data_IF_612342681018
#
_entry.id   IF_612342681018
#
_cell.length_a   1.000
_cell.length_b   1.000
_cell.length_c   1.000
_cell.angle_alpha   90.00
_cell.angle_beta   90.00
_cell.angle_gamma   90.00
#
_symmetry.space_group_name_H-M   'P 1'
#
loop_
_entity.id
_entity.type
_entity.pdbx_description
1 polymer ?
#
# COMPACT_ATOMS: atom_id res chain seq x y z
N UNK A 1 -15.46 17.63 -4.14
CA UNK A 1 -14.46 16.77 -4.14
C UNK A 1 -14.74 15.51 -4.84
N UNK A 2 -13.33 15.32 -6.16
CA UNK A 2 -13.31 14.34 -6.93
C UNK A 2 -13.50 12.70 -5.97
N UNK A 3 -13.58 11.89 -6.76
CA UNK A 3 -13.23 10.30 -5.97
C UNK A 3 -12.15 10.16 -5.70
N UNK A 4 -11.05 10.51 -6.58
CA UNK A 4 -10.17 10.09 -6.29
C UNK A 4 -9.33 10.95 -4.98
N UNK A 5 -10.01 12.08 -4.92
CA UNK A 5 -9.49 12.70 -3.31
C UNK A 5 -10.14 11.99 -2.35
N UNK A 6 -11.60 11.97 -2.71
CA UNK A 6 -12.02 10.88 -0.98
C UNK A 6 -11.48 9.72 -1.07
N UNK A 7 -11.20 8.90 -1.82
CA UNK A 7 -10.24 7.64 -1.60
C UNK A 7 -9.28 7.85 -1.17
N UNK A 8 -8.32 9.20 -1.59
CA UNK A 8 -7.22 8.84 -0.96
C UNK A 8 -7.35 9.78 0.64
N UNK A 9 -8.37 9.72 0.79
CA UNK A 9 -8.30 10.51 2.23
C UNK A 9 -9.04 9.85 3.12
N UNK A 10 -9.46 8.98 2.62
CA UNK A 10 -10.00 7.57 3.38
C UNK A 10 -9.01 6.41 3.91
N UNK A 11 -8.03 6.56 2.92
CA UNK A 11 -7.33 5.41 2.70
C UNK A 11 -5.86 5.91 3.85
N UNK A 12 -5.96 7.02 3.89
CA UNK A 12 -4.40 7.87 4.54
C UNK A 12 -5.17 7.78 5.85
N UNK A 13 -6.36 8.18 6.14
CA UNK A 13 -7.20 8.31 7.64
C UNK A 13 -6.77 6.60 8.39
N UNK A 14 -7.48 5.36 7.48
CA UNK A 14 -6.86 4.29 8.04
C UNK A 14 -5.58 4.02 8.03
N UNK A 15 -4.88 3.83 6.80
CA UNK A 15 -3.18 4.19 7.50
C UNK A 15 -2.74 4.19 8.55
N UNK A 16 -2.92 5.79 8.97
CA UNK A 16 -2.67 6.24 10.33
C UNK A 16 -3.11 5.42 11.60
N UNK A 17 -4.02 5.05 11.68
CA UNK A 17 -4.46 4.22 12.88
C UNK A 17 -3.92 2.87 12.75
N UNK A 18 -3.01 2.56 11.65
CA UNK A 18 -2.01 1.17 12.18
C UNK A 18 -0.92 1.30 12.87
N UNK A 19 -0.46 2.59 12.67
CA UNK A 19 0.85 2.97 13.71
C UNK A 19 1.00 3.47 14.82
N UNK A 20 1.26 2.42 15.92
CA UNK A 20 0.94 2.59 17.01
C UNK A 20 1.43 3.98 17.68
N UNK A 21 2.86 4.45 16.87
CA UNK A 21 3.55 5.39 17.76
C UNK A 21 3.14 7.16 17.48
N UNK A 22 2.10 6.93 16.31
CA UNK A 22 1.93 7.62 15.70
C UNK A 22 2.94 8.07 14.59
N UNK A 23 2.22 9.22 13.76
CA UNK A 23 3.30 9.56 12.51
C UNK A 23 4.21 10.62 12.52
N UNK A 24 5.09 10.87 12.68
CA UNK A 24 6.00 12.43 12.61
C UNK A 24 7.74 12.56 11.54
N UNK A 25 7.43 13.30 11.14
CA UNK A 25 8.53 13.75 10.07
C UNK A 25 8.58 13.28 8.75
N UNK A 26 9.58 12.12 8.75
CA UNK A 26 9.78 10.97 7.19
C UNK A 26 8.65 10.45 7.51
N UNK A 27 8.22 9.64 8.08
CA UNK A 27 6.98 8.22 8.64
C UNK A 27 5.99 9.44 7.88
N UNK A 28 5.34 10.37 8.17
CA UNK A 28 4.43 11.22 7.97
C UNK A 28 4.52 11.46 6.59
N UNK A 29 5.54 11.35 5.96
CA UNK A 29 5.43 11.80 4.33
C UNK A 29 5.64 10.50 3.76
N UNK A 30 6.29 9.19 4.19
CA UNK A 30 6.05 7.77 3.79
C UNK A 30 4.83 7.38 3.43
N UNK A 31 3.99 7.55 4.76
CA UNK A 31 2.66 6.98 4.76
C UNK A 31 1.79 7.90 3.60
N UNK A 32 2.03 9.44 3.89
CA UNK A 32 1.50 9.65 2.48
C UNK A 32 1.71 9.52 1.19
N UNK A 33 2.92 9.00 0.42
CA UNK A 33 2.95 8.53 -0.67
C UNK A 33 2.18 7.35 -0.68
N UNK A 34 2.35 6.39 0.25
CA UNK A 34 1.38 5.25 0.41
C UNK A 34 0.10 5.26 0.27
N UNK A 35 -0.38 6.35 0.78
CA UNK A 35 -1.75 6.25 0.49
C UNK A 35 -2.28 6.99 -0.70
N UNK A 36 -1.51 7.91 -1.23
CA UNK A 36 -1.68 7.69 -2.92
C UNK A 36 -1.52 6.67 -3.43
N UNK A 37 -0.36 6.22 -3.19
CA UNK A 37 -0.11 4.93 -4.33
C UNK A 37 -1.20 4.04 -4.07
N UNK A 38 -1.65 3.66 -2.89
CA UNK A 38 -2.92 2.50 -2.97
C UNK A 38 -3.85 3.13 -3.12
N UNK A 39 -4.19 4.47 -3.04
CA UNK A 39 -5.63 5.06 -4.00
C UNK A 39 -5.26 5.11 -5.46
N UNK A 40 -4.45 5.43 -5.96
CA UNK A 40 -4.36 5.00 -7.60
C UNK A 40 -4.37 4.04 -7.74
N UNK A 41 -3.71 2.90 -7.48
CA UNK A 41 -3.87 1.29 -7.28
C UNK A 41 -4.84 0.87 -8.18
N UNK A 42 -6.43 1.61 -6.76
CA UNK A 42 -7.48 1.12 -6.64
C UNK A 42 -8.73 1.71 -7.67
N UNK A 43 -8.18 3.02 -8.42
CA UNK A 43 -8.84 4.13 -8.92
C UNK A 43 -8.45 3.99 -10.33
N UNK A 44 -7.32 3.12 -10.12
CA UNK A 44 -7.04 2.42 -12.50
C UNK A 44 -7.28 1.16 -12.20
N UNK A 45 -6.90 0.30 -11.20
CA UNK A 45 -7.49 -0.93 -11.16
C UNK A 45 -5.80 -1.67 -11.87
N UNK A 46 -4.59 -0.10 -11.93
CA UNK A 46 -3.44 -1.21 -12.27
C UNK A 46 -2.28 -0.64 -11.18
N UNK A 47 -1.07 -1.61 -11.46
CA UNK A 47 0.46 -1.35 -10.71
C UNK A 47 1.29 -0.30 -11.92
N UNK A 48 1.21 -0.69 -13.39
CA UNK A 48 1.68 0.92 -13.50
C UNK A 48 1.70 1.82 -13.14
N UNK A 49 2.99 2.41 -12.91
CA UNK A 49 3.23 4.22 -12.75
C UNK A 49 2.38 4.89 -13.09
N UNK A 50 2.79 5.18 -14.62
CA UNK A 50 1.78 5.90 -15.13
C UNK A 50 0.08 5.96 -15.29
N UNK A 51 -0.26 4.92 -15.08
CA UNK A 51 -1.99 4.65 -14.33
C UNK A 51 -2.12 4.98 -13.40
N UNK A 52 -1.24 4.84 -12.35
CA UNK A 52 -1.48 5.27 -10.48
C UNK A 52 -1.21 6.56 -10.65
N UNK A 53 -0.54 7.15 -11.16
CA UNK A 53 -0.46 8.85 -10.97
C UNK A 53 -1.67 9.30 -11.99
N UNK A 54 -2.07 8.84 -12.35
CA UNK A 54 -3.28 9.33 -13.38
C UNK A 54 -4.48 9.23 -12.58
N UNK A 55 -4.66 8.40 -10.93
CA UNK A 55 -5.74 8.67 -10.15
C UNK A 55 -5.20 9.30 -9.38
N UNK A 56 -3.64 9.99 -8.91
CA UNK A 56 -3.79 10.30 -7.78
C UNK A 56 -4.37 11.91 -8.08
N UNK A 57 -5.03 12.60 -6.40
CA UNK A 57 -5.54 13.47 -6.56
C UNK A 57 -4.82 14.60 -6.26
N UNK A 58 -3.91 15.57 -6.94
CA UNK A 58 -2.75 16.09 -6.59
C UNK A 58 -3.05 17.53 -7.49
N UNK A 59 -2.26 18.38 -7.34
CA UNK A 59 -2.19 19.50 -8.82
C UNK A 59 -0.98 19.57 -9.97
N UNK A 60 0.53 18.35 -9.15
CA UNK A 60 1.35 18.03 -9.95
C UNK A 60 1.07 17.80 -11.29
N UNK A 61 2.70 17.53 -12.11
CA UNK A 61 2.38 16.76 -13.06
C UNK A 61 2.09 15.69 -13.44
N UNK A 62 1.78 15.03 -14.62
CA UNK A 62 1.53 13.13 -14.45
C UNK A 62 3.30 12.92 -14.30
N UNK A 63 4.51 13.50 -15.16
CA UNK A 63 5.55 13.21 -15.08
C UNK A 63 6.14 12.94 -13.46
N UNK A 64 5.94 14.38 -12.88
CA UNK A 64 6.23 14.17 -11.32
C UNK A 64 5.68 13.09 -10.73
N UNK A 65 4.17 13.08 -10.59
CA UNK A 65 3.81 12.26 -9.94
C UNK A 65 4.55 10.82 -10.57
N UNK A 66 5.03 10.54 -11.05
CA UNK A 66 5.34 9.09 -11.14
C UNK A 66 6.63 8.96 -10.99
N UNK A 67 7.85 10.14 -11.05
CA UNK A 67 8.99 10.18 -10.30
C UNK A 67 8.80 10.37 -8.72
N UNK A 68 7.51 10.74 -8.32
CA UNK A 68 7.69 10.88 -7.06
C UNK A 68 7.43 9.36 -6.32
N UNK A 69 6.25 8.38 -7.03
CA UNK A 69 5.95 6.88 -6.81
C UNK A 69 7.14 5.79 -7.04
N UNK A 70 8.26 6.65 -8.08
CA UNK A 70 9.57 5.78 -8.15
C UNK A 70 10.54 5.88 -7.28
N UNK A 71 11.14 7.10 -6.47
CA UNK A 71 11.64 7.30 -6.04
C UNK A 71 11.16 6.54 -4.13
N UNK A 72 10.01 7.28 -4.10
CA UNK A 72 9.19 6.02 -3.20
C UNK A 72 9.78 4.67 -3.00
N UNK A 73 9.29 4.09 -4.25
CA UNK A 73 9.62 2.86 -4.63
C UNK A 73 11.08 2.54 -4.06
N UNK A 74 11.90 3.23 -4.44
CA UNK A 74 13.54 2.68 -4.67
C UNK A 74 14.24 3.24 -3.46
N UNK A 75 13.67 3.98 -2.30
CA UNK A 75 13.87 4.43 -1.41
C UNK A 75 14.23 3.06 -0.09
N UNK A 76 15.26 3.28 0.42
CA UNK A 76 15.76 2.04 1.53
C UNK A 76 15.12 2.24 2.85
N UNK A 77 14.80 3.59 3.36
CA UNK A 77 13.99 3.40 4.33
C UNK A 77 12.49 3.30 4.25
N UNK A 78 11.95 3.26 3.09
CA UNK A 78 10.88 2.20 3.27
C UNK A 78 10.85 0.45 3.64
N UNK A 79 11.01 0.28 4.59
CA UNK A 79 10.75 -1.13 5.36
C UNK A 79 9.69 -1.60 5.55
N UNK A 80 9.46 -3.31 5.38
CA UNK A 80 8.32 -3.91 5.26
C UNK A 80 7.65 -3.87 7.13
N UNK A 81 9.26 -3.69 7.92
CA UNK A 81 8.67 -3.90 9.48
C UNK A 81 8.08 -2.73 9.64
N UNK A 82 8.62 -1.62 8.81
CA UNK A 82 7.49 -0.37 9.34
C UNK A 82 6.55 0.21 8.79
N UNK A 83 6.51 -0.59 7.73
CA UNK A 83 5.06 0.63 6.69
C UNK A 83 3.98 -0.62 6.93
N UNK A 84 4.82 -2.27 6.80
CA UNK A 84 3.63 -3.25 6.11
C UNK A 84 3.53 -4.18 7.57
N UNK A 85 3.97 -4.73 8.11
CA UNK A 85 3.99 -5.26 9.41
C UNK A 85 2.88 -4.69 10.04
N UNK A 86 2.80 -3.51 11.06
CA UNK A 86 1.92 -2.99 11.56
C UNK A 86 0.11 -3.06 11.17
N UNK A 87 0.20 -2.97 9.48
CA UNK A 87 -0.87 -2.77 8.85
C UNK A 87 -1.29 -4.52 8.61
N UNK A 88 -0.56 -5.58 8.90
CA UNK A 88 -0.66 -7.04 8.88
C UNK A 88 -1.36 -7.16 10.36
N UNK A 89 -0.41 -7.09 11.26
CA UNK A 89 -0.93 -7.16 12.68
C UNK A 89 -2.58 -6.92 12.96
N UNK A 90 -2.47 -5.68 12.19
CA UNK A 90 -4.10 -4.92 12.54
C UNK A 90 -4.86 -6.15 11.98
N UNK A 91 -4.67 -6.83 10.75
CA UNK A 91 -5.67 -7.09 9.30
C UNK A 91 -5.64 -8.63 10.72
N UNK A 92 -4.70 -9.29 11.02
CA UNK A 92 -4.67 -10.47 11.62
C UNK A 92 -5.91 -10.56 12.55
N UNK A 93 -5.65 -9.93 13.78
CA UNK A 93 -6.32 -9.44 14.96
C UNK A 93 -7.87 -9.23 14.23
N UNK A 94 -8.06 -8.43 13.55
CA UNK A 94 -9.75 -8.32 12.74
C UNK A 94 -10.20 -9.25 12.68
N UNK A 95 -9.30 -10.64 12.18
CA UNK A 95 -10.37 -12.11 11.55
C UNK A 95 -10.31 -12.69 13.19
N UNK A 96 -9.85 -11.96 14.11
CA UNK A 96 -10.15 -13.33 15.30
C UNK A 96 -9.95 -14.81 14.77
N UNK A 97 -8.76 -15.18 14.63
CA UNK A 97 -8.78 -16.50 14.51
C UNK A 97 -7.53 -17.26 15.45
N UNK A 98 -8.03 -18.48 15.91
CA UNK A 98 -7.35 -19.04 17.22
C UNK A 98 -6.44 -19.69 16.61
N UNK A 99 -6.45 -20.37 15.47
CA UNK A 99 -5.44 -21.20 14.99
C UNK A 99 -5.19 -20.52 13.24
N UNK A 100 -3.85 -19.97 13.23
CA UNK A 100 -3.49 -19.35 11.91
C UNK A 100 -3.27 -20.57 11.03
N UNK A 101 -3.78 -20.29 9.66
CA UNK A 101 -3.35 -21.57 8.60
C UNK A 101 -3.25 -20.38 7.95
N UNK A 102 -1.72 -20.79 7.20
CA UNK A 102 -1.06 -19.80 6.04
C UNK A 102 -0.96 -21.12 4.85
N UNK A 103 -1.51 -20.94 3.45
CA UNK A 103 -1.32 -21.54 2.33
C UNK A 103 -0.58 -20.66 1.19
N UNK A 104 1.08 -20.89 0.92
CA UNK A 104 1.97 -20.17 0.27
C UNK A 104 1.91 -21.26 -0.80
N UNK A 105 1.32 -19.75 -1.88
CA UNK A 105 1.74 -20.12 -3.23
C UNK A 105 2.88 -19.48 -4.21
N UNK A 106 3.63 -20.18 -5.11
CA UNK A 106 4.30 -19.20 -5.99
C UNK A 106 3.93 -19.34 -7.55
N UNK A 107 4.17 -18.31 -8.09
CA UNK A 107 3.74 -17.79 -9.31
C UNK A 107 5.05 -17.31 -10.18
N UNK A 108 4.84 -17.29 -11.21
CA UNK A 108 5.82 -16.92 -12.33
C UNK A 108 5.08 -15.75 -12.69
N UNK A 109 5.89 -14.25 -12.75
CA UNK A 109 5.02 -13.14 -13.37
C UNK A 109 5.78 -12.62 -14.70
N UNK A 110 6.63 -13.27 -15.30
CA UNK A 110 7.98 -13.36 -15.82
C UNK A 110 9.20 -12.58 -16.05
N UNK A 111 9.22 -13.04 -16.85
CA UNK A 111 10.97 -12.70 -16.80
C UNK A 111 12.41 -12.62 -16.03
N UNK A 112 11.79 -14.16 -15.46
CA UNK A 112 13.00 -14.67 -13.97
C UNK A 112 12.06 -14.40 -12.77
N UNK A 113 11.49 -13.35 -12.57
CA UNK A 113 10.60 -13.01 -11.27
C UNK A 113 9.49 -14.05 -10.83
N UNK A 114 9.48 -14.11 -9.80
CA UNK A 114 8.22 -14.73 -9.30
C UNK A 114 7.55 -14.37 -7.31
N UNK A 115 6.21 -14.32 -8.10
CA UNK A 115 5.38 -14.07 -7.07
C UNK A 115 4.60 -14.90 -5.84
N UNK A 116 5.18 -14.72 -4.35
CA UNK A 116 5.23 -15.59 -3.97
C UNK A 116 3.73 -15.32 -3.10
N UNK A 117 2.71 -15.65 -3.16
CA UNK A 117 1.33 -14.97 -1.99
C UNK A 117 1.31 -15.85 -1.06
N UNK A 118 0.56 -15.26 0.08
CA UNK A 118 0.33 -15.90 1.17
C UNK A 118 -1.19 -15.99 1.48
N UNK A 119 -1.90 -17.13 1.72
CA UNK A 119 -3.60 -16.88 1.68
C UNK A 119 -3.50 -17.04 3.44
N UNK A 120 -4.42 -16.32 4.13
CA UNK A 120 -4.99 -16.84 5.36
C UNK A 120 -6.06 -17.37 5.57
N UNK A 121 -6.46 -18.87 5.81
CA UNK A 121 -6.82 -19.63 5.64
C UNK A 121 -8.10 -19.18 7.12
N UNK A 122 -9.99 -18.84 6.25
CA UNK A 122 -10.42 -19.19 7.27
C UNK A 122 -11.59 -20.54 7.75
N UNK A 123 -12.20 -21.16 8.63
CA UNK A 123 -12.77 -22.13 8.93
C UNK A 123 -14.42 -21.41 8.41
N UNK A 124 -15.29 -20.61 7.82
CA UNK A 124 -16.25 -19.87 7.03
C UNK A 124 -16.29 -21.26 6.07
#
# INVERSE_FOLDING_TARGET
MSDNHRRYRAILRALKQCYPGGLSGRMSQHVTVLAAFISGIVGSKSSQLPNVASKIADRAKPESRVKRLSRWLGNEEIKEEIYFLPYAEILLQCLSLETLVLVMDGSGIGRGCCALMIHVMSED
#
